data_IF_940054268396
#
_entry.id   IF_940054268396
#
_cell.length_a   1.000
_cell.length_b   1.000
_cell.length_c   1.000
_cell.angle_alpha   90.00
_cell.angle_beta   90.00
_cell.angle_gamma   90.00
#
_symmetry.space_group_name_H-M   'P 1'
#
loop_
_entity.id
_entity.type
_entity.pdbx_description
1 polymer ?
#
# COMPACT_ATOMS: atom_id res chain seq x y z
N UNK A 1 11.42 5.21 9.31
CA UNK A 1 9.86 5.74 8.79
C UNK A 1 9.54 7.14 8.58
N UNK A 2 8.63 7.48 7.62
CA UNK A 2 8.32 8.98 7.90
C UNK A 2 6.92 8.89 7.36
N UNK A 3 6.23 9.77 8.24
CA UNK A 3 4.56 9.91 8.16
C UNK A 3 4.82 11.36 7.48
N UNK A 4 3.70 11.34 6.78
CA UNK A 4 3.18 12.79 5.75
C UNK A 4 2.79 13.66 6.68
N UNK A 5 2.81 15.19 6.95
CA UNK A 5 1.74 15.79 7.32
C UNK A 5 0.43 16.28 7.09
N UNK A 6 0.37 15.34 5.53
CA UNK A 6 -1.28 15.41 5.01
C UNK A 6 -1.16 14.21 4.47
N UNK A 7 -2.17 13.49 4.15
CA UNK A 7 -2.04 12.40 3.80
C UNK A 7 -2.29 12.65 2.03
N UNK A 8 -1.43 12.07 1.32
CA UNK A 8 -1.08 11.85 -0.32
C UNK A 8 -2.67 11.18 -1.21
N UNK A 9 -2.92 11.53 -1.73
CA UNK A 9 -3.59 10.65 -2.78
C UNK A 9 -2.86 9.77 -3.99
N UNK A 10 -3.13 8.26 -3.79
CA UNK A 10 -2.09 7.51 -4.83
C UNK A 10 -3.11 6.46 -5.56
N UNK A 11 -2.91 6.34 -6.39
CA UNK A 11 -4.10 5.05 -7.29
C UNK A 11 -2.66 3.96 -7.34
N UNK A 12 -3.32 3.20 -6.49
CA UNK A 12 -3.03 1.56 -6.79
C UNK A 12 -3.07 1.14 -8.04
N UNK A 13 -2.10 0.55 -8.79
CA UNK A 13 -2.35 0.20 -10.30
C UNK A 13 -2.46 -1.45 -10.27
N UNK A 14 -2.31 -1.89 -9.12
CA UNK A 14 -2.66 -3.99 -9.18
C UNK A 14 -3.39 -4.20 -8.03
N UNK A 15 -4.25 -4.98 -8.55
CA UNK A 15 -4.74 -5.48 -7.36
C UNK A 15 -4.29 -6.27 -6.35
N UNK A 16 -4.12 -5.79 -4.70
CA UNK A 16 -3.23 -6.61 -3.98
C UNK A 16 -4.19 -7.76 -3.16
N UNK A 17 -3.75 -9.01 -3.31
CA UNK A 17 -4.18 -10.24 -2.68
C UNK A 17 -3.15 -10.82 -1.87
N UNK A 18 -3.22 -10.83 -0.48
CA UNK A 18 -2.76 -11.32 0.74
C UNK A 18 -3.11 -12.86 0.71
N UNK A 19 -2.55 -13.75 0.61
CA UNK A 19 -3.10 -14.70 1.80
C UNK A 19 -2.44 -15.48 2.88
N UNK A 20 -3.39 -15.69 4.27
CA UNK A 20 -2.06 -16.14 5.06
C UNK A 20 -1.62 -17.58 4.50
N UNK A 21 -0.48 -17.46 5.71
CA UNK A 21 0.77 -18.41 5.10
C UNK A 21 0.45 -19.86 4.73
N UNK A 22 0.85 -20.59 4.24
CA UNK A 22 0.77 -22.02 3.21
C UNK A 22 0.25 -23.01 4.69
N UNK A 23 0.27 -22.77 5.76
CA UNK A 23 0.07 -23.80 6.44
C UNK A 23 -1.39 -23.38 7.06
N UNK A 24 -2.25 -22.58 6.76
CA UNK A 24 -4.09 -21.92 6.51
C UNK A 24 -4.74 -22.30 5.34
N UNK A 25 -4.63 -23.38 4.59
CA UNK A 25 -5.54 -23.61 3.92
C UNK A 25 -5.62 -22.28 2.57
N UNK A 26 -4.74 -21.46 2.25
CA UNK A 26 -4.72 -20.20 1.62
C UNK A 26 -5.99 -19.32 2.09
N UNK A 27 -6.27 -19.00 2.89
CA UNK A 27 -7.06 -17.98 3.48
C UNK A 27 -6.80 -16.85 2.97
N UNK A 28 -7.78 -16.08 2.51
CA UNK A 28 -7.06 -15.09 1.80
C UNK A 28 -7.24 -13.65 2.91
N UNK A 29 -6.22 -13.47 2.92
CA UNK A 29 -5.97 -12.66 4.59
C UNK A 29 -6.83 -11.10 4.27
N UNK A 30 -6.60 -10.64 2.71
CA UNK A 30 -7.20 -9.49 2.23
C UNK A 30 -7.35 -9.52 0.59
N UNK A 31 -8.14 -8.84 0.13
CA UNK A 31 -8.65 -8.26 -0.99
C UNK A 31 -8.29 -6.60 -1.22
N UNK A 32 -7.23 -6.40 -1.94
CA UNK A 32 -7.27 -4.92 -2.05
C UNK A 32 -7.47 -4.77 -3.57
N UNK A 33 -9.12 -4.30 -3.91
CA UNK A 33 -8.96 -3.71 -5.76
C UNK A 33 -8.25 -2.59 -6.06
N UNK A 34 -7.75 -2.31 -7.22
CA UNK A 34 -7.07 -1.01 -7.84
C UNK A 34 -7.74 0.00 -7.46
N UNK A 35 -7.03 1.07 -7.20
CA UNK A 35 -7.94 2.61 -7.30
C UNK A 35 -7.57 3.29 -6.29
N UNK A 36 -8.47 4.72 -6.07
CA UNK A 36 -7.59 5.71 -5.58
C UNK A 36 -7.65 5.23 -4.05
N UNK A 37 -6.43 5.67 -3.24
CA UNK A 37 -5.94 5.06 -1.81
C UNK A 37 -5.11 6.13 -1.39
N UNK A 38 -5.65 6.26 0.15
CA UNK A 38 -4.80 7.63 0.83
C UNK A 38 -3.82 7.08 1.05
N UNK A 39 -2.38 7.86 0.91
CA UNK A 39 -1.04 7.62 1.46
C UNK A 39 -0.72 8.35 3.26
N UNK A 40 -0.69 7.47 3.80
CA UNK A 40 -0.50 8.06 5.01
C UNK A 40 1.52 8.42 5.64
N UNK A 41 2.28 7.58 4.66
CA UNK A 41 3.95 7.64 4.97
C UNK A 41 4.20 6.92 4.01
N UNK A 42 5.66 6.76 4.52
CA UNK A 42 6.81 5.54 3.58
C UNK A 42 7.75 5.15 4.42
N UNK A 43 8.17 4.30 4.42
CA UNK A 43 9.04 4.07 5.62
C UNK A 43 10.13 2.14 4.23
N UNK A 44 11.51 2.45 4.90
CA UNK A 44 12.64 1.26 4.27
C UNK A 44 12.23 -0.02 4.42
N UNK A 45 12.60 -0.41 3.92
CA UNK A 45 12.37 -1.95 4.19
C UNK A 45 12.73 -3.07 3.23
N UNK A 46 14.36 -4.21 3.56
CA UNK A 46 14.27 -4.95 2.23
C UNK A 46 13.43 -5.92 2.28
N UNK A 47 12.38 -6.24 2.55
CA UNK A 47 11.30 -6.74 2.63
C UNK A 47 10.63 -6.35 0.98
N UNK A 48 10.66 -5.50 0.59
CA UNK A 48 10.07 -4.75 -0.45
C UNK A 48 11.18 -4.30 -1.72
N UNK A 49 10.82 -4.77 -2.94
CA UNK A 49 11.27 -4.95 -3.57
C UNK A 49 12.24 -3.42 -4.44
N UNK A 50 11.65 -2.18 -3.85
CA UNK A 50 12.14 -1.16 -4.29
C UNK A 50 12.74 -0.75 -3.21
N UNK A 51 13.26 -1.23 -1.52
CA UNK A 51 13.60 -0.77 -0.37
C UNK A 51 12.91 0.09 -0.10
N UNK A 52 11.56 0.30 -0.35
CA UNK A 52 10.59 1.21 0.10
C UNK A 52 9.08 0.53 0.11
N UNK A 53 8.28 0.43 1.10
CA UNK A 53 7.11 0.65 1.06
C UNK A 53 6.49 2.23 1.63
N UNK A 54 5.04 2.02 1.32
CA UNK A 54 4.20 3.28 1.78
C UNK A 54 3.25 2.42 2.49
N UNK A 55 2.47 3.39 3.49
CA UNK A 55 1.30 2.65 4.73
C UNK A 55 0.16 3.47 4.08
N UNK A 56 -0.67 2.99 3.01
CA UNK A 56 -1.78 3.47 2.57
C UNK A 56 -3.25 3.04 3.44
N UNK A 57 -4.22 3.72 3.38
CA UNK A 57 -5.36 4.06 4.30
C UNK A 57 -6.54 3.44 3.17
N UNK A 58 -7.07 1.93 2.48
CA UNK A 58 -8.25 2.17 1.49
C UNK A 58 -9.48 1.83 2.35
N UNK A 59 -9.59 2.74 3.71
CA UNK A 59 -11.01 3.39 3.98
C UNK A 59 -11.44 2.42 5.12
N UNK A 60 -11.19 1.32 5.09
CA UNK A 60 -11.22 -0.05 6.08
C UNK A 60 -10.53 -0.16 6.58
N UNK A 61 -9.08 -0.63 6.25
CA UNK A 61 -7.89 -0.99 6.96
C UNK A 61 -6.52 -0.18 6.42
N UNK A 62 -5.52 -0.31 7.33
CA UNK A 62 -4.19 -0.01 7.08
C UNK A 62 -3.25 -0.76 6.52
N UNK A 63 -2.64 -0.71 5.49
CA UNK A 63 -1.90 -1.81 4.78
C UNK A 63 -0.44 -1.06 4.41
N UNK A 64 0.80 -2.01 4.03
CA UNK A 64 1.78 -1.62 3.88
C UNK A 64 2.16 -2.19 2.53
N UNK A 65 2.39 -1.24 1.71
CA UNK A 65 2.64 -1.71 -0.13
C UNK A 65 3.77 -1.21 -0.47
N UNK A 66 4.31 -1.70 -1.46
CA UNK A 66 5.48 -1.33 -2.11
C UNK A 66 5.46 -0.30 -3.13
N UNK A 67 6.44 0.41 -2.97
CA UNK A 67 6.06 2.11 -3.61
C UNK A 67 5.86 2.16 -4.84
N UNK A 68 6.08 1.04 -5.72
CA UNK A 68 6.18 1.22 -7.00
C UNK A 68 5.00 0.86 -7.14
N UNK A 69 3.93 0.18 -6.42
CA UNK A 69 2.60 -0.14 -7.05
C UNK A 69 2.06 1.15 -6.71
N UNK A 70 2.24 2.16 -6.16
CA UNK A 70 1.52 3.07 -6.42
C UNK A 70 1.89 4.64 -7.63
N UNK A 71 0.59 4.88 -7.92
CA UNK A 71 1.46 6.39 -8.60
C UNK A 71 0.75 7.14 -7.75
N UNK A 72 1.27 8.16 -7.21
CA UNK A 72 1.00 9.40 -6.43
C UNK A 72 0.22 10.30 -7.66
N UNK A 73 -1.14 10.91 -6.96
CA UNK A 73 -1.26 12.21 -8.34
C UNK A 73 -1.13 13.04 -7.74
N UNK A 74 0.07 13.88 -8.18
CA UNK A 74 0.49 15.45 -7.97
C UNK A 74 -0.57 16.18 -8.39
N UNK A 75 -1.19 16.64 -7.46
CA UNK A 75 -1.83 18.24 -7.29
C UNK A 75 -0.20 19.07 -7.63
N UNK A 76 0.08 19.10 -8.69
CA UNK A 76 0.94 20.64 -8.91
C UNK A 76 0.38 21.50 -7.75
N UNK A 77 0.96 22.34 -7.42
CA UNK A 77 0.60 23.45 -7.11
C UNK A 77 2.32 24.70 -6.53
#
# INVERSE_FOLDING_TARGET
>A
MRLYDKPVTAYLHNDLTAFESEENDKQLAYLFEKGYVTVLGEFESDKYVGGKACIIFNQEDVISVDRGMLRFVDGES
#
